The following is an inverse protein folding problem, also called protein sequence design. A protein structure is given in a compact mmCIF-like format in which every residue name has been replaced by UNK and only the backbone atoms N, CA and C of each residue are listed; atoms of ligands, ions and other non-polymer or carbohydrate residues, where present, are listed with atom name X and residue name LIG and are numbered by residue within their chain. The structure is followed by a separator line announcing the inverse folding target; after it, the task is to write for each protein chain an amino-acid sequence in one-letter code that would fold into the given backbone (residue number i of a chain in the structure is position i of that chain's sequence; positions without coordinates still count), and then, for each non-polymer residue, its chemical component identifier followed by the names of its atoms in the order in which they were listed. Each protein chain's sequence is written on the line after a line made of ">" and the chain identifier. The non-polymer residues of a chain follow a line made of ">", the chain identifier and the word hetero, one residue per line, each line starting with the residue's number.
data_IF_040507388542
#
_entry.id   IF_040507388542
#
_cell.length_a   1.000
_cell.length_b   1.000
_cell.length_c   1.000
_cell.angle_alpha   90.00
_cell.angle_beta   90.00
_cell.angle_gamma   90.00
#
_symmetry.space_group_name_H-M   'P 1'
#
loop_
_entity.id
_entity.type
_entity.pdbx_description
1 polymer ?
#
# COMPACT_ATOMS: atom_id res chain seq x y z
N UNK A 1 74.14 -28.03 37.60
CA UNK A 1 72.49 -27.51 38.39
C UNK A 1 72.17 -26.37 37.74
N UNK A 2 71.37 -26.06 36.82
CA UNK A 2 71.10 -24.07 36.67
C UNK A 2 69.60 -24.34 36.30
N UNK A 3 68.67 -24.04 36.55
CA UNK A 3 67.30 -23.70 36.64
C UNK A 3 67.24 -22.50 35.26
N UNK A 4 66.26 -23.28 34.55
CA UNK A 4 65.54 -21.90 33.56
C UNK A 4 64.32 -21.41 33.85
N UNK A 5 64.47 -20.45 33.47
CA UNK A 5 62.81 -19.50 34.04
C UNK A 5 61.52 -19.75 32.70
N UNK A 6 60.81 -20.62 32.90
CA UNK A 6 59.32 -20.66 32.37
C UNK A 6 59.00 -19.55 32.46
N UNK A 7 59.02 -18.50 31.09
CA UNK A 7 58.04 -17.60 30.43
C UNK A 7 56.89 -17.47 30.01
N UNK A 8 55.71 -16.73 30.64
CA UNK A 8 54.30 -16.90 30.82
C UNK A 8 54.23 -16.21 29.89
N UNK A 9 55.01 -15.44 29.21
CA UNK A 9 54.36 -14.12 28.19
C UNK A 9 53.69 -14.36 26.68
N UNK A 10 54.43 -15.47 26.25
CA UNK A 10 53.59 -16.09 24.68
C UNK A 10 52.01 -16.28 24.79
N UNK A 11 51.65 -16.82 25.31
CA UNK A 11 50.05 -17.16 25.44
C UNK A 11 49.13 -16.26 25.91
N UNK A 12 49.28 -15.61 26.50
CA UNK A 12 48.23 -14.20 26.90
C UNK A 12 48.56 -13.06 25.55
N UNK A 13 49.75 -13.02 24.55
CA UNK A 13 49.55 -11.98 23.59
C UNK A 13 48.92 -12.52 22.39
N UNK A 14 48.74 -14.11 22.04
CA UNK A 14 48.26 -14.78 21.47
C UNK A 14 46.09 -14.15 21.47
N UNK A 15 46.07 -14.40 22.89
CA UNK A 15 44.77 -14.48 23.11
C UNK A 15 44.61 -12.85 23.33
N UNK A 16 44.95 -11.92 23.48
CA UNK A 16 44.79 -10.69 23.42
C UNK A 16 44.77 -9.92 21.83
N UNK A 17 45.41 -10.49 20.80
CA UNK A 17 45.64 -10.17 19.90
C UNK A 17 44.23 -10.61 18.93
N UNK A 18 44.02 -12.13 18.79
CA UNK A 18 42.42 -12.81 18.97
C UNK A 18 41.31 -11.92 19.32
N UNK A 19 41.38 -11.41 20.50
CA UNK A 19 40.35 -10.67 20.96
C UNK A 19 40.30 -8.88 20.54
N UNK A 20 41.39 -8.63 20.30
CA UNK A 20 41.33 -7.53 19.63
C UNK A 20 40.67 -7.13 18.04
N UNK A 21 41.21 -8.19 17.68
CA UNK A 21 40.92 -8.53 16.07
C UNK A 21 39.41 -8.74 15.99
N UNK A 22 38.64 -9.60 16.60
CA UNK A 22 37.12 -10.07 16.90
C UNK A 22 36.28 -8.54 17.39
N UNK A 23 36.87 -7.85 18.20
CA UNK A 23 36.62 -6.24 19.09
C UNK A 23 36.41 -5.51 17.35
N UNK A 24 38.13 -5.45 16.64
CA UNK A 24 37.95 -4.29 15.74
C UNK A 24 37.04 -4.89 14.70
N UNK A 25 36.65 -6.22 14.02
CA UNK A 25 36.10 -6.65 13.15
C UNK A 25 34.44 -6.18 13.55
N UNK A 26 33.98 -6.89 14.68
CA UNK A 26 32.41 -6.40 14.83
C UNK A 26 32.48 -5.02 15.44
N UNK A 27 32.92 -3.84 15.82
CA UNK A 27 33.13 -2.64 16.02
C UNK A 27 33.30 -1.87 14.35
N UNK A 28 33.52 -2.68 13.55
CA UNK A 28 33.89 -1.92 12.58
C UNK A 28 32.55 -2.17 11.54
N UNK A 29 32.06 -3.72 11.61
CA UNK A 29 30.47 -4.49 11.38
C UNK A 29 29.37 -3.76 11.58
N UNK A 30 29.81 -3.26 12.92
CA UNK A 30 28.20 -2.38 13.33
C UNK A 30 28.43 -0.93 13.17
N UNK A 31 29.52 -0.65 13.22
CA UNK A 31 29.52 0.95 12.50
C UNK A 31 29.45 0.73 10.91
N UNK A 32 29.43 0.11 10.13
CA UNK A 32 29.19 0.05 8.62
C UNK A 32 27.28 -0.12 8.46
N UNK A 33 26.65 -1.34 9.50
CA UNK A 33 25.60 -1.39 9.10
C UNK A 33 25.16 -0.06 9.72
N UNK A 34 25.07 0.33 10.87
CA UNK A 34 24.56 1.78 11.47
C UNK A 34 24.86 3.03 10.62
N UNK A 35 25.76 3.21 10.07
CA UNK A 35 26.12 3.86 9.12
C UNK A 35 24.84 3.64 7.46
N UNK A 36 24.60 2.67 7.69
CA UNK A 36 24.16 2.07 6.01
C UNK A 36 22.78 2.37 6.64
N UNK A 37 22.16 2.23 7.85
CA UNK A 37 21.11 2.89 8.16
C UNK A 37 20.76 4.36 8.72
N UNK A 38 21.85 5.02 9.30
CA UNK A 38 21.60 6.68 9.41
C UNK A 38 21.66 7.44 7.95
N UNK A 39 22.19 6.59 7.03
CA UNK A 39 22.53 7.55 5.25
C UNK A 39 20.69 7.16 5.04
N UNK A 40 20.07 6.09 5.05
CA UNK A 40 18.98 6.01 4.67
C UNK A 40 17.79 7.12 5.18
N UNK A 41 17.62 7.66 6.53
CA UNK A 41 17.34 8.75 6.88
C UNK A 41 17.00 9.66 6.40
N UNK A 42 18.36 10.40 6.05
CA UNK A 42 18.98 11.41 5.45
C UNK A 42 18.35 11.54 3.74
N UNK A 43 18.60 10.84 2.88
CA UNK A 43 18.00 10.63 1.50
C UNK A 43 16.95 10.79 0.86
N UNK A 44 15.87 11.29 2.05
CA UNK A 44 14.72 11.83 1.49
C UNK A 44 14.62 13.34 0.65
N UNK A 45 16.18 14.24 1.12
CA UNK A 45 16.01 15.44 0.28
C UNK A 45 17.32 16.07 -0.38
N UNK A 46 17.36 15.06 -1.14
CA UNK A 46 18.21 15.28 -2.42
C UNK A 46 17.88 14.62 -4.11
N UNK A 47 18.16 15.29 -5.06
CA UNK A 47 18.21 14.74 -6.40
C UNK A 47 19.43 14.25 -6.39
N UNK A 48 19.86 13.48 -7.23
CA UNK A 48 21.51 12.75 -7.47
C UNK A 48 21.21 12.60 -9.05
N UNK A 49 21.66 12.93 -10.18
CA UNK A 49 22.04 13.05 -11.03
C UNK A 49 23.69 11.97 -11.28
N UNK A 50 23.32 10.84 -11.00
CA UNK A 50 24.67 9.77 -11.01
C UNK A 50 24.66 8.91 -12.39
N UNK A 51 24.89 9.85 -13.54
CA UNK A 51 24.82 8.79 -14.67
C UNK A 51 26.30 7.96 -14.04
N UNK A 52 25.99 6.50 -13.67
CA UNK A 52 26.49 5.63 -14.08
C UNK A 52 26.29 4.52 -15.21
N UNK A 53 27.38 4.97 -16.22
CA UNK A 53 27.09 3.96 -17.33
C UNK A 53 27.29 2.06 -17.29
N UNK A 54 26.65 1.92 -17.07
CA UNK A 54 26.23 0.34 -16.65
C UNK A 54 25.88 -0.22 -17.71
N UNK A 55 27.01 -1.30 -18.47
CA UNK A 55 26.61 -2.19 -19.72
C UNK A 55 24.81 -2.59 -19.49
N UNK A 56 24.19 -2.32 -20.45
CA UNK A 56 23.31 -2.95 -20.39
C UNK A 56 23.15 -4.50 -20.32
N UNK A 57 22.60 -5.55 -19.24
CA UNK A 57 22.74 -6.50 -19.14
C UNK A 57 22.04 -7.38 -20.68
N UNK A 58 22.59 -8.01 -21.35
CA UNK A 58 21.79 -8.41 -22.23
C UNK A 58 20.14 -9.62 -21.62
N UNK A 59 19.47 -9.32 -22.47
CA UNK A 59 17.91 -9.55 -22.50
C UNK A 59 18.09 -11.47 -21.58
N UNK A 60 17.27 -11.56 -20.63
CA UNK A 60 17.28 -12.83 -20.48
C UNK A 60 16.36 -13.64 -21.81
N UNK A 61 17.12 -14.65 -21.87
CA UNK A 61 15.95 -15.56 -22.84
C UNK A 61 15.02 -16.46 -22.06
N UNK A 62 15.26 -17.03 -21.12
CA UNK A 62 14.70 -17.46 -20.33
C UNK A 62 12.90 -16.89 -19.11
N UNK A 63 11.85 -17.49 -19.77
CA UNK A 63 10.59 -16.51 -18.66
C UNK A 63 11.21 -17.42 -17.23
N UNK A 64 11.03 -16.08 -16.62
CA UNK A 64 10.43 -16.08 -15.18
C UNK A 64 8.98 -16.87 -14.72
N UNK A 65 8.59 -17.59 -14.25
CA UNK A 65 7.03 -18.23 -13.71
C UNK A 65 7.08 -18.40 -12.51
N UNK A 66 8.18 -18.34 -11.73
CA UNK A 66 8.17 -18.67 -10.30
C UNK A 66 7.45 -17.13 -9.58
N UNK A 67 6.55 -16.69 -9.03
CA UNK A 67 6.26 -15.59 -8.43
C UNK A 67 7.13 -15.01 -7.22
N UNK A 68 7.95 -15.90 -6.52
CA UNK A 68 9.14 -15.79 -5.92
C UNK A 68 10.45 -14.85 -6.30
N UNK A 69 10.93 -15.30 -7.23
CA UNK A 69 12.03 -14.68 -8.36
C UNK A 69 11.68 -13.50 -8.86
N UNK A 70 10.38 -12.85 -9.10
CA UNK A 70 9.96 -11.33 -9.11
C UNK A 70 10.65 -10.41 -8.55
N UNK A 71 10.83 -9.43 -9.13
CA UNK A 71 11.28 -8.63 -8.16
C UNK A 71 11.20 -6.96 -9.16
N UNK A 72 10.01 -6.39 -7.70
CA UNK A 72 10.02 -4.78 -8.64
C UNK A 72 10.79 -3.94 -8.58
N UNK A 73 10.84 -3.29 -9.46
CA UNK A 73 12.07 -2.31 -9.72
C UNK A 73 11.82 -1.01 -8.75
N UNK A 74 12.84 -1.06 -7.60
CA UNK A 74 13.05 0.11 -6.76
C UNK A 74 12.18 1.68 -7.52
N UNK A 75 11.31 2.21 -6.42
CA UNK A 75 10.65 3.13 -6.23
C UNK A 75 9.70 3.53 -7.54
N UNK A 76 9.32 2.08 -7.80
CA UNK A 76 7.72 1.72 -9.18
C UNK A 76 6.77 1.36 -8.99
N UNK A 77 6.63 1.23 -7.47
CA UNK A 77 5.02 0.34 -7.27
C UNK A 77 5.43 -0.46 -6.18
N UNK A 78 4.65 -0.72 -5.12
CA UNK A 78 4.72 -1.93 -4.02
C UNK A 78 4.07 -2.97 -4.41
N UNK A 79 4.85 -4.40 -3.79
CA UNK A 79 4.04 -5.53 -4.11
C UNK A 79 2.45 -5.79 -2.97
N UNK A 80 1.61 -6.13 -3.34
CA UNK A 80 0.45 -5.92 -2.45
C UNK A 80 0.06 -7.70 -2.15
N UNK A 81 -0.22 -8.34 -3.10
CA UNK A 81 0.47 -9.86 -2.77
C UNK A 81 1.29 -10.78 -4.20
N UNK A 82 1.26 -12.07 -3.23
CA UNK A 82 1.80 -13.22 -4.04
C UNK A 82 0.74 -14.35 -4.18
N UNK A 83 0.68 -14.81 -5.11
CA UNK A 83 0.10 -16.19 -5.29
C UNK A 83 0.92 -17.07 -5.96
N UNK A 84 1.45 -18.30 -5.76
CA UNK A 84 1.83 -19.80 -6.33
C UNK A 84 0.84 -20.42 -6.65
N UNK A 85 0.61 -20.86 -8.17
CA UNK A 85 -0.32 -21.30 -8.43
C UNK A 85 -0.20 -22.72 -8.77
N UNK A 86 -0.92 -23.55 -9.53
CA UNK A 86 -0.35 -25.42 -9.77
C UNK A 86 0.36 -25.04 -10.87
N UNK A 87 0.01 -24.03 -12.27
CA UNK A 87 0.53 -24.00 -13.57
C UNK A 87 1.93 -23.62 -13.38
N UNK A 88 2.74 -23.53 -14.70
CA UNK A 88 3.74 -22.79 -14.89
C UNK A 88 3.31 -21.30 -15.99
N UNK A 89 2.87 -20.88 -15.04
CA UNK A 89 2.43 -19.34 -15.76
C UNK A 89 1.93 -18.39 -14.87
N UNK A 90 2.90 -17.38 -15.15
CA UNK A 90 2.89 -16.36 -14.31
C UNK A 90 2.22 -14.59 -14.75
N UNK A 91 1.07 -14.52 -13.95
CA UNK A 91 0.34 -13.45 -14.63
C UNK A 91 0.74 -12.23 -13.37
N UNK A 92 1.02 -11.09 -13.88
CA UNK A 92 1.27 -10.20 -13.32
C UNK A 92 0.49 -8.75 -13.47
N UNK A 93 -0.47 -8.65 -12.43
CA UNK A 93 -1.52 -7.59 -12.41
C UNK A 93 -1.10 -6.19 -11.92
N UNK A 94 -0.65 -5.15 -12.53
CA UNK A 94 -0.73 -4.00 -11.88
C UNK A 94 -1.87 -2.47 -12.23
N UNK A 95 -1.94 -2.47 -11.10
CA UNK A 95 -3.20 -0.90 -10.49
C UNK A 95 -2.79 0.41 -10.50
N UNK A 96 -3.19 0.89 -11.34
CA UNK A 96 -2.64 2.29 -10.94
C UNK A 96 -3.49 3.19 -11.22
N UNK A 97 -2.78 4.75 -11.12
CA UNK A 97 -4.25 5.79 -11.05
C UNK A 97 -4.55 6.30 -12.51
N UNK A 98 -5.09 5.91 -13.27
CA UNK A 98 -5.05 6.49 -14.82
C UNK A 98 -5.39 7.41 -14.64
N UNK A 99 -4.56 8.20 -16.29
CA UNK A 99 -3.88 9.56 -16.68
C UNK A 99 -3.06 10.58 -15.61
N UNK A 100 -2.34 9.83 -15.13
CA UNK A 100 -1.52 10.13 -13.90
C UNK A 100 0.29 10.10 -14.87
N UNK A 101 0.91 10.69 -15.10
CA UNK A 101 2.28 10.20 -15.91
C UNK A 101 2.92 10.08 -14.82
N UNK A 102 3.15 10.33 -13.40
CA UNK A 102 4.62 10.01 -12.86
C UNK A 102 4.02 7.90 -12.83
N UNK A 103 2.55 7.77 -12.55
CA UNK A 103 2.02 6.20 -12.36
C UNK A 103 2.52 5.70 -13.49
N UNK A 104 2.22 6.41 -15.17
CA UNK A 104 2.49 5.61 -16.61
C UNK A 104 3.90 5.56 -16.41
N UNK A 105 4.70 6.65 -16.03
CA UNK A 105 6.23 6.53 -16.38
C UNK A 105 6.63 4.93 -15.47
N UNK A 106 6.27 5.02 -14.12
CA UNK A 106 6.68 4.42 -13.28
C UNK A 106 5.93 2.79 -13.92
N UNK A 107 5.24 2.72 -13.97
CA UNK A 107 4.48 1.17 -15.29
C UNK A 107 5.99 0.96 -16.20
N UNK A 108 5.88 1.70 -17.25
CA UNK A 108 6.58 1.90 -18.06
C UNK A 108 7.88 0.76 -17.59
N UNK A 109 8.41 1.84 -16.72
CA UNK A 109 9.84 1.26 -15.79
C UNK A 109 9.90 -0.07 -15.61
N UNK A 110 8.51 -0.42 -14.73
CA UNK A 110 8.76 -1.84 -14.00
C UNK A 110 8.32 -2.82 -15.20
N UNK A 111 7.48 -2.47 -15.85
CA UNK A 111 7.39 -3.79 -17.59
C UNK A 111 9.21 -3.44 -18.04
N UNK A 112 10.19 -2.56 -18.32
CA UNK A 112 11.42 -2.42 -19.11
C UNK A 112 11.83 -3.44 -17.84
N UNK A 113 11.93 -3.34 -16.64
CA UNK A 113 12.71 -4.21 -15.31
C UNK A 113 12.50 -5.75 -15.96
N UNK A 114 11.30 -6.03 -15.99
CA UNK A 114 10.54 -7.52 -16.00
C UNK A 114 10.99 -7.86 -18.01
N UNK A 115 11.10 -7.24 -18.78
CA UNK A 115 11.29 -7.80 -19.76
C UNK A 115 13.10 -8.02 -19.79
N UNK A 116 13.63 -7.08 -18.94
CA UNK A 116 15.31 -7.55 -19.09
C UNK A 116 15.51 -8.45 -18.12
N UNK A 117 14.74 -8.62 -17.25
CA UNK A 117 15.30 -9.83 -16.25
C UNK A 117 14.67 -10.96 -15.62
N UNK A 118 13.25 -10.74 -16.02
CA UNK A 118 12.50 -12.07 -15.98
C UNK A 118 11.69 -12.49 -17.43
N UNK A 119 12.34 -11.97 -18.39
CA UNK A 119 11.81 -12.33 -19.73
C UNK A 119 10.04 -12.05 -20.42
N UNK A 120 9.46 -11.23 -20.15
CA UNK A 120 8.17 -10.75 -19.98
C UNK A 120 8.43 -10.35 -21.61
N UNK A 121 7.08 -10.92 -22.33
CA UNK A 121 7.33 -11.16 -23.84
C UNK A 121 5.77 -10.04 -24.55
N UNK A 122 4.37 -10.62 -23.07
CA UNK A 122 3.24 -9.84 -23.60
C UNK A 122 2.69 -9.10 -22.23
N UNK A 123 1.94 -8.05 -22.82
CA UNK A 123 1.62 -6.83 -21.84
C UNK A 123 0.12 -7.05 -22.40
N UNK A 124 -0.85 -7.13 -21.73
CA UNK A 124 -2.14 -7.02 -21.58
C UNK A 124 -2.46 -5.39 -21.60
N UNK A 125 -3.13 -4.07 -22.16
CA UNK A 125 -3.69 -3.45 -21.60
C UNK A 125 -5.27 -3.23 -22.18
N UNK A 126 -5.87 -2.42 -21.40
CA UNK A 126 -7.11 -1.67 -21.05
C UNK A 126 -7.37 -0.68 -22.17
N UNK A 127 -8.05 -0.19 -22.94
CA UNK A 127 -8.98 0.74 -23.86
C UNK A 127 -8.26 -0.21 -24.83
N UNK A 128 -8.08 -1.13 -25.48
CA UNK A 128 -8.03 -1.92 -26.80
C UNK A 128 -8.53 -3.10 -26.79
N UNK A 129 -8.95 -3.82 -28.25
CA UNK A 129 -9.28 -4.65 -28.32
C UNK A 129 -8.54 -5.34 -29.21
N UNK A 130 -7.94 -6.83 -29.47
CA UNK A 130 -6.52 -7.57 -29.79
C UNK A 130 -5.42 -7.10 -29.99
N UNK A 131 -4.76 -7.23 -30.89
CA UNK A 131 -3.24 -6.29 -30.79
C UNK A 131 -3.29 -4.95 -31.14
N UNK A 132 -2.56 -4.21 -30.38
CA UNK A 132 -2.63 -2.81 -30.47
C UNK A 132 -0.85 -2.86 -31.10
N UNK A 133 -1.07 -2.18 -32.26
CA UNK A 133 0.31 -1.98 -33.23
C UNK A 133 0.64 -0.69 -32.70
N UNK A 134 1.98 -0.85 -32.57
CA UNK A 134 2.74 0.70 -32.31
C UNK A 134 3.92 1.13 -33.59
N UNK A 135 3.55 0.25 -34.28
CA UNK A 135 4.83 0.33 -35.07
C UNK A 135 4.75 1.73 -35.97
N UNK A 136 3.60 2.41 -36.16
CA UNK A 136 3.76 3.40 -37.43
C UNK A 136 4.41 4.50 -36.16
N UNK A 137 4.98 4.82 -34.38
CA UNK A 137 5.18 5.46 -34.03
C UNK A 137 6.75 5.49 -34.33
N UNK A 138 7.08 4.19 -34.14
CA UNK A 138 8.47 3.67 -34.56
C UNK A 138 8.76 3.80 -36.12
N UNK A 139 8.46 3.87 -37.11
CA UNK A 139 8.63 4.47 -38.37
C UNK A 139 8.96 5.82 -38.47
N UNK A 140 9.33 6.37 -37.34
CA UNK A 140 9.60 8.14 -37.32
C UNK A 140 11.46 7.59 -37.23
N UNK A 141 12.11 7.93 -37.73
CA UNK A 141 13.86 7.91 -37.40
C UNK A 141 14.18 8.16 -36.21
N UNK A 142 13.88 9.50 -36.19
CA UNK A 142 14.83 10.19 -34.91
C UNK A 142 13.98 9.86 -33.52
N UNK A 143 14.51 8.40 -32.71
CA UNK A 143 14.54 8.76 -31.65
C UNK A 143 14.31 9.74 -30.07
N UNK A 144 14.92 10.62 -30.24
CA UNK A 144 14.66 11.81 -29.43
C UNK A 144 13.23 12.36 -29.72
N UNK A 145 13.26 12.98 -31.02
CA UNK A 145 11.62 12.99 -31.33
C UNK A 145 10.62 12.45 -31.00
N UNK A 146 10.91 10.99 -31.27
CA UNK A 146 10.07 9.69 -31.18
C UNK A 146 9.73 10.06 -29.92
N UNK A 147 11.14 9.81 -28.44
CA UNK A 147 10.29 9.89 -27.46
C UNK A 147 9.78 11.29 -26.26
N UNK A 148 10.14 12.50 -27.31
CA UNK A 148 9.69 13.45 -26.49
C UNK A 148 8.17 13.53 -27.14
N UNK A 149 7.70 13.04 -28.46
CA UNK A 149 6.32 13.19 -28.78
C UNK A 149 5.69 11.92 -28.09
N UNK A 150 6.19 10.67 -27.45
CA UNK A 150 5.50 9.87 -27.13
C UNK A 150 5.56 10.58 -25.18
N UNK A 151 6.06 11.00 -24.81
CA UNK A 151 6.48 11.90 -23.65
C UNK A 151 4.99 13.16 -23.29
N UNK A 152 4.91 13.86 -24.25
CA UNK A 152 3.82 14.69 -24.79
C UNK A 152 2.28 13.79 -24.66
N UNK A 153 1.84 12.94 -25.79
CA UNK A 153 0.77 11.96 -25.17
C UNK A 153 0.63 11.66 -24.09
N UNK A 154 1.75 10.88 -23.25
CA UNK A 154 1.40 10.23 -22.34
C UNK A 154 0.92 11.49 -20.65
N UNK A 155 1.88 12.72 -21.07
CA UNK A 155 1.25 13.23 -20.45
C UNK A 155 -0.09 13.96 -20.36
N UNK A 156 -0.65 14.05 -21.56
CA UNK A 156 -1.88 14.41 -22.04
C UNK A 156 -2.83 13.29 -21.74
N UNK A 157 -2.55 12.47 -21.19
CA UNK A 157 -3.18 10.50 -20.85
C UNK A 157 -3.76 10.08 -22.49
N UNK A 158 -2.96 10.27 -23.10
CA UNK A 158 -3.49 10.01 -24.76
C UNK A 158 -2.98 8.49 -24.43
N UNK A 159 -1.79 8.22 -23.88
CA UNK A 159 -1.22 7.07 -24.25
C UNK A 159 -0.63 6.71 -22.74
N UNK A 160 -0.58 5.44 -22.80
CA UNK A 160 0.03 4.45 -21.26
C UNK A 160 1.19 4.39 -21.27
N UNK A 161 1.61 3.90 -20.01
CA UNK A 161 2.86 3.63 -19.61
C UNK A 161 3.39 2.18 -20.77
N UNK A 162 2.74 1.28 -20.98
CA UNK A 162 3.28 -0.42 -21.81
C UNK A 162 2.85 0.45 -23.33
N UNK A 163 2.35 1.76 -23.62
CA UNK A 163 2.71 1.80 -24.78
C UNK A 163 3.60 2.97 -25.05
N UNK A 164 3.70 3.91 -24.29
CA UNK A 164 5.09 4.46 -24.24
C UNK A 164 6.24 3.57 -24.14
N UNK A 165 6.54 2.65 -23.73
CA UNK A 165 8.02 1.99 -23.59
C UNK A 165 7.68 1.15 -25.14
N UNK A 166 6.63 0.58 -25.57
CA UNK A 166 6.91 -0.16 -26.91
C UNK A 166 7.07 0.91 -27.90
N UNK A 167 6.53 2.12 -27.92
CA UNK A 167 7.17 3.16 -28.93
C UNK A 167 8.67 3.37 -28.80
N UNK A 168 9.16 4.11 -27.77
CA UNK A 168 10.38 4.39 -27.37
C UNK A 168 11.39 3.59 -27.30
N UNK A 169 10.90 1.75 -27.25
CA UNK A 169 12.18 1.13 -26.80
C UNK A 169 12.22 0.08 -28.09
N UNK A 170 13.26 -0.98 -28.49
CA UNK A 170 13.20 -2.03 -29.29
C UNK A 170 13.02 -3.60 -28.71
N UNK A 171 12.81 -3.23 -27.31
CA UNK A 171 12.47 -4.87 -26.84
C UNK A 171 10.89 -5.69 -27.52
N UNK A 172 11.25 -6.40 -27.53
CA UNK A 172 10.22 -7.61 -28.85
C UNK A 172 8.94 -7.82 -27.59
N UNK A 173 8.42 -6.87 -26.74
CA UNK A 173 7.22 -6.91 -26.32
C UNK A 173 5.67 -6.59 -27.24
N UNK A 174 5.43 -7.49 -27.18
CA UNK A 174 3.84 -7.19 -27.92
C UNK A 174 2.57 -6.79 -26.94
N UNK A 175 1.88 -5.94 -27.27
CA UNK A 175 0.85 -5.07 -26.46
C UNK A 175 -0.79 -6.15 -26.76
N UNK A 176 -1.47 -6.36 -26.02
CA UNK A 176 -2.94 -6.63 -26.11
C UNK A 176 -3.86 -6.23 -25.80
N UNK A 177 -4.95 -5.35 -26.29
CA UNK A 177 -6.29 -5.15 -25.68
C UNK A 177 -6.72 -6.52 -25.02
N UNK A 178 -7.18 -5.84 -23.93
CA UNK A 178 -7.64 -7.06 -23.09
C UNK A 178 -9.35 -6.79 -22.94
N UNK A 179 -9.81 -6.04 -23.77
CA UNK A 179 -11.47 -5.33 -23.66
C UNK A 179 -12.00 -6.38 -24.70
N UNK A 180 -13.15 -6.36 -25.05
CA UNK A 180 -14.20 -6.89 -25.84
C UNK A 180 -14.52 -5.27 -26.37
N UNK A 181 -14.73 -5.29 -27.73
CA UNK A 181 -15.16 -3.86 -28.05
C UNK A 181 -16.53 -3.69 -28.23
N UNK A 182 -17.59 -4.60 -28.63
CA UNK A 182 -18.97 -4.99 -28.20
C UNK A 182 -19.45 -4.12 -26.85
N UNK A 183 -18.76 -4.62 -25.85
CA UNK A 183 -19.05 -4.55 -23.95
C UNK A 183 -18.68 -3.03 -23.99
N UNK A 184 -17.61 -2.30 -24.57
CA UNK A 184 -17.26 -1.39 -24.76
C UNK A 184 -18.23 -0.27 -25.25
N UNK A 185 -18.54 -0.93 -26.52
CA UNK A 185 -19.75 0.06 -27.29
C UNK A 185 -20.66 0.44 -26.46
N UNK A 186 -21.45 -0.99 -25.83
CA UNK A 186 -22.64 -1.11 -24.94
C UNK A 186 -22.61 -0.14 -23.79
N UNK A 187 -21.42 0.28 -23.08
CA UNK A 187 -20.96 1.18 -21.72
C UNK A 187 -20.91 2.43 -22.27
N UNK A 188 -20.49 2.44 -23.82
CA UNK A 188 -20.21 3.92 -23.94
C UNK A 188 -21.23 4.47 -24.50
N UNK A 189 -22.20 3.36 -25.00
CA UNK A 189 -23.92 3.97 -25.08
C UNK A 189 -24.67 4.43 -23.95
N UNK A 190 -24.52 3.63 -22.92
CA UNK A 190 -25.23 3.58 -21.66
C UNK A 190 -24.85 4.94 -21.06
N UNK A 191 -23.22 5.03 -20.97
CA UNK A 191 -22.70 6.13 -20.54
C UNK A 191 -23.16 7.23 -20.91
N UNK A 192 -23.11 7.78 -22.70
CA UNK A 192 -23.30 8.69 -23.68
C UNK A 192 -25.04 9.04 -22.94
N UNK A 193 -26.30 8.14 -22.79
CA UNK A 193 -27.23 8.23 -22.81
C UNK A 193 -27.73 8.55 -21.18
N UNK A 194 -26.96 8.15 -20.49
CA UNK A 194 -26.96 8.79 -18.91
C UNK A 194 -26.69 9.92 -18.78
N UNK A 195 -25.65 10.59 -19.20
CA UNK A 195 -24.90 11.57 -18.55
C UNK A 195 -25.59 12.93 -19.01
N UNK A 196 -26.14 13.32 -20.01
CA UNK A 196 -26.94 14.42 -19.87
C UNK A 196 -28.07 14.28 -18.72
N UNK A 197 -28.29 13.64 -17.98
CA UNK A 197 -28.99 13.42 -17.22
C UNK A 197 -28.43 13.87 -15.43
N UNK A 198 -27.37 13.59 -15.86
CA UNK A 198 -26.69 13.92 -14.49
C UNK A 198 -27.24 14.75 -13.59
N UNK A 199 -26.53 16.18 -14.04
CA UNK A 199 -26.63 17.20 -13.40
C UNK A 199 -28.20 17.77 -12.93
N UNK A 200 -29.30 16.91 -13.72
CA UNK A 200 -30.64 17.97 -13.01
C UNK A 200 -30.75 16.23 -12.21
N UNK A 201 -30.62 14.80 -12.54
CA UNK A 201 -31.40 14.01 -11.24
C UNK A 201 -30.26 14.67 -9.95
N UNK A 202 -28.95 14.79 -10.42
CA UNK A 202 -28.07 15.03 -9.26
C UNK A 202 -28.51 16.46 -8.06
N UNK A 203 -28.60 17.20 -8.61
CA UNK A 203 -29.87 18.45 -8.33
C UNK A 203 -30.79 17.84 -7.22
N UNK A 204 -31.81 16.99 -8.04
CA UNK A 204 -32.73 16.68 -7.31
C UNK A 204 -32.68 15.80 -5.93
N UNK A 205 -31.76 15.05 -5.74
CA UNK A 205 -31.65 13.84 -5.23
C UNK A 205 -30.48 14.91 -4.10
N UNK A 206 -29.83 15.96 -4.22
CA UNK A 206 -29.24 16.80 -3.47
C UNK A 206 -30.30 17.99 -2.27
N UNK A 207 -31.35 18.16 -3.23
CA UNK A 207 -32.59 18.49 -2.94
C UNK A 207 -33.24 17.41 -1.56
N UNK A 208 -33.69 16.47 -1.93
CA UNK A 208 -33.93 15.48 -0.98
C UNK A 208 -33.09 15.40 0.28
N UNK A 209 -31.60 15.44 -0.04
CA UNK A 209 -31.01 14.74 1.11
C UNK A 209 -30.91 16.48 1.89
N UNK A 210 -31.24 17.62 1.81
CA UNK A 210 -31.18 18.79 2.42
C UNK A 210 -32.92 18.65 3.22
N UNK A 211 -33.53 17.98 2.47
CA UNK A 211 -34.82 17.85 3.35
C UNK A 211 -34.53 16.69 4.48
N UNK A 212 -34.13 15.29 4.17
CA UNK A 212 -34.13 14.31 4.76
C UNK A 212 -32.52 15.34 6.20
N UNK A 213 -31.50 15.42 5.72
CA UNK A 213 -30.99 16.30 6.55
C UNK A 213 -31.42 17.39 8.13
N UNK A 214 -32.68 17.88 7.41
CA UNK A 214 -33.75 18.88 8.36
C UNK A 214 -34.14 18.10 9.47
N UNK A 215 -34.77 17.06 8.48
CA UNK A 215 -35.81 16.18 9.52
C UNK A 215 -34.86 15.51 10.82
N UNK A 216 -33.55 15.00 9.98
CA UNK A 216 -32.98 14.83 11.33
C UNK A 216 -32.59 15.48 12.30
N UNK A 217 -32.61 17.00 11.99
CA UNK A 217 -32.86 17.71 13.37
C UNK A 217 -34.00 17.66 14.29
N UNK A 218 -35.15 16.67 14.14
CA UNK A 218 -36.36 16.85 14.54
C UNK A 218 -36.44 15.70 15.13
N UNK A 219 -36.10 14.29 14.25
CA UNK A 219 -36.32 13.43 14.69
C UNK A 219 -35.27 12.44 15.49
N UNK A 220 -34.02 12.53 15.15
CA UNK A 220 -33.25 11.74 16.01
C UNK A 220 -33.16 12.55 17.55
N UNK A 221 -32.44 11.48 17.76
CA UNK A 221 -32.06 11.65 19.63
C UNK A 221 -30.13 12.32 19.35
N UNK A 222 -30.13 12.76 20.82
CA UNK A 222 -28.96 13.41 20.94
C UNK A 222 -27.40 12.14 20.81
N UNK A 223 -27.89 10.85 20.70
CA UNK A 223 -26.67 10.29 20.06
C UNK A 223 -26.59 9.84 18.60
N UNK A 224 -27.60 9.89 18.30
CA UNK A 224 -27.51 9.90 16.82
C UNK A 224 -27.06 11.25 15.96
N UNK A 225 -27.49 12.51 16.42
CA UNK A 225 -27.39 14.02 15.91
C UNK A 225 -25.37 13.63 16.34
N UNK A 226 -25.10 13.73 17.53
CA UNK A 226 -23.48 13.08 17.45
C UNK A 226 -22.80 12.32 16.86
N UNK A 227 -23.33 11.16 16.36
CA UNK A 227 -22.88 10.20 15.42
C UNK A 227 -22.59 11.37 13.91
N UNK A 228 -23.55 11.42 13.53
CA UNK A 228 -23.75 12.66 12.04
C UNK A 228 -23.42 13.64 12.53
N UNK A 229 -22.92 14.25 12.96
CA UNK A 229 -22.03 15.12 13.29
C UNK A 229 -20.66 15.04 13.44
N UNK A 230 -20.21 14.11 14.08
CA UNK A 230 -18.57 13.64 13.50
C UNK A 230 -17.90 12.46 12.12
N UNK A 231 -19.12 12.05 11.86
CA UNK A 231 -19.27 11.71 10.00
C UNK A 231 -18.97 12.72 9.35
N UNK A 232 -19.94 14.14 9.42
CA UNK A 232 -19.99 15.20 9.03
C UNK A 232 -18.03 16.26 8.92
N UNK A 233 -18.48 16.07 10.28
CA UNK A 233 -16.58 16.62 10.38
C UNK A 233 -15.40 16.17 9.74
N UNK A 234 -15.58 14.51 9.56
CA UNK A 234 -14.67 13.91 8.85
C UNK A 234 -14.79 13.82 7.27
N UNK A 235 -16.19 13.81 7.09
CA UNK A 235 -15.95 14.27 5.22
C UNK A 235 -15.48 15.46 4.71
N UNK A 236 -16.20 16.45 5.56
CA UNK A 236 -15.61 17.67 5.37
C UNK A 236 -13.84 17.96 6.13
N UNK A 237 -13.75 17.34 5.88
CA UNK A 237 -11.71 17.23 6.39
C UNK A 237 -11.46 18.17 7.93
N UNK A 238 -12.79 18.64 8.32
CA UNK A 238 -12.67 19.35 9.97
C UNK A 238 -12.33 18.70 11.06
N UNK A 239 -11.94 17.32 11.05
CA UNK A 239 -11.51 15.55 11.80
C UNK A 239 -10.16 15.22 10.68
N UNK A 240 -9.09 14.74 11.47
CA UNK A 240 -8.48 13.66 10.74
C UNK A 240 -8.75 12.41 11.05
N UNK A 241 -8.73 11.25 9.93
CA UNK A 241 -9.36 10.05 10.06
C UNK A 241 -8.93 9.40 11.62
N UNK A 242 -7.70 9.49 11.93
CA UNK A 242 -7.32 8.82 12.92
C UNK A 242 -8.14 9.05 14.63
N UNK A 243 -8.38 10.56 13.98
CA UNK A 243 -9.42 11.05 15.44
C UNK A 243 -10.88 10.25 14.93
N UNK A 244 -11.50 10.34 13.59
CA UNK A 244 -12.47 9.89 13.54
C UNK A 244 -12.70 8.47 13.88
N UNK A 245 -11.50 7.17 13.53
CA UNK A 245 -11.29 5.79 14.54
C UNK A 245 -11.27 5.73 15.32
N UNK A 246 -10.70 6.76 16.36
CA UNK A 246 -10.84 7.27 17.88
C UNK A 246 -12.11 6.94 18.45
N UNK A 247 -12.82 8.09 17.75
CA UNK A 247 -14.52 8.11 18.22
C UNK A 247 -15.07 7.09 18.03
N UNK A 248 -15.01 6.19 16.88
CA UNK A 248 -15.89 4.98 16.73
C UNK A 248 -15.13 3.90 17.88
N UNK A 249 -14.10 4.02 18.01
CA UNK A 249 -13.46 2.55 18.60
C UNK A 249 -14.35 3.09 20.16
N UNK A 250 -14.56 4.55 20.58
CA UNK A 250 -14.88 4.60 21.88
C UNK A 250 -16.53 4.83 21.99
N UNK A 251 -16.64 4.54 20.81
CA UNK A 251 -18.21 4.50 20.75
C UNK A 251 -18.83 2.83 20.81
N UNK A 252 -17.28 1.91 20.05
CA UNK A 252 -17.23 0.46 19.68
C UNK A 252 -17.32 0.24 21.44
N UNK A 253 -16.44 0.37 22.56
CA UNK A 253 -16.45 0.44 23.86
C UNK A 253 -17.61 0.59 24.71
N UNK A 254 -18.33 1.78 24.62
CA UNK A 254 -19.37 2.37 25.00
C UNK A 254 -20.54 1.66 24.73
N UNK A 255 -20.15 0.93 23.60
CA UNK A 255 -21.85 -0.06 23.15
C UNK A 255 -21.57 -1.50 23.07
N UNK A 256 -20.59 -2.08 23.71
CA UNK A 256 -20.14 -3.24 23.98
C UNK A 256 -19.97 -3.97 22.65
N UNK A 257 -19.98 -3.38 21.43
CA UNK A 257 -19.88 -4.07 19.86
C UNK A 257 -18.45 -4.60 19.73
N UNK A 258 -18.77 -5.78 18.79
CA UNK A 258 -17.02 -6.79 19.03
C UNK A 258 -16.79 -6.49 17.73
N UNK A 259 -15.51 -5.22 18.35
CA UNK A 259 -14.65 -5.04 16.98
C UNK A 259 -14.07 -5.70 16.42
N UNK A 260 -13.75 -7.33 16.81
CA UNK A 260 -13.02 -8.14 16.54
C UNK A 260 -13.69 -8.81 14.85
N UNK A 261 -14.77 -8.52 15.28
CA UNK A 261 -15.81 -8.98 13.54
C UNK A 261 -15.38 -7.99 12.77
N UNK A 262 -14.43 -6.87 12.66
CA UNK A 262 -13.95 -6.61 11.75
C UNK A 262 -12.93 -6.08 11.88
N UNK A 263 -11.57 -7.24 10.87
CA UNK A 263 -10.80 -7.31 11.19
C UNK A 263 -9.64 -6.22 10.76
N UNK A 264 -9.79 -5.37 9.51
CA UNK A 264 -9.39 -4.57 9.05
C UNK A 264 -9.67 -3.29 10.34
N UNK A 265 -10.50 -3.14 10.23
CA UNK A 265 -11.02 -2.06 11.54
C UNK A 265 -10.22 -2.24 13.09
N UNK A 266 -10.19 -3.37 13.63
CA UNK A 266 -9.61 -3.81 14.64
C UNK A 266 -7.82 -3.55 14.40
N UNK A 267 -7.55 -4.32 13.14
CA UNK A 267 -5.63 -3.87 13.04
C UNK A 267 -5.44 -2.30 13.18
N UNK A 268 -6.43 -1.61 12.44
CA UNK A 268 -5.76 0.03 12.22
C UNK A 268 -5.83 0.70 13.68
N UNK A 269 -7.16 0.40 14.27
CA UNK A 269 -7.62 0.32 16.10
C UNK A 269 -6.26 0.14 16.78
N UNK A 270 -5.56 -1.19 16.29
CA UNK A 270 -4.22 -1.77 17.08
C UNK A 270 -3.18 -0.79 16.63
N UNK A 271 -3.43 -0.43 15.58
CA UNK A 271 -2.08 0.45 14.89
C UNK A 271 -2.31 1.69 15.70
N UNK A 272 -2.88 2.40 15.79
CA UNK A 272 -3.58 3.61 16.74
C UNK A 272 -2.55 3.40 17.56
N UNK A 273 -2.87 2.35 18.26
CA UNK A 273 -2.33 1.87 20.35
C UNK A 273 -1.26 2.11 19.87
N UNK A 274 -0.48 1.09 19.09
CA UNK A 274 0.73 1.21 18.98
C UNK A 274 1.49 2.62 18.78
N UNK A 275 0.97 2.95 17.99
CA UNK A 275 1.50 4.47 17.58
C UNK A 275 2.09 5.53 18.79
N UNK A 276 0.98 5.38 19.27
CA UNK A 276 0.83 6.45 20.88
C UNK A 276 1.81 5.84 22.06
N UNK A 277 2.30 4.67 21.60
CA UNK A 277 3.40 3.93 22.56
C UNK A 277 5.04 4.49 21.83
N UNK A 278 4.87 4.56 20.77
CA UNK A 278 6.49 4.57 20.11
C UNK A 278 6.93 5.80 20.15
N UNK A 279 8.07 6.20 20.79
CA UNK A 279 9.19 7.67 20.38
C UNK A 279 9.26 6.74 18.73
N UNK A 280 9.39 7.71 17.89
CA UNK A 280 9.74 7.40 16.52
C UNK A 280 11.86 8.10 16.46
N UNK A 281 11.54 8.87 16.95
CA UNK A 281 13.11 9.37 17.28
C UNK A 281 14.46 8.63 18.26
N UNK A 282 13.05 7.27 18.82
CA UNK A 282 14.62 6.18 19.49
C UNK A 282 14.58 4.89 18.68
N UNK A 283 13.55 4.75 17.45
CA UNK A 283 13.46 3.41 17.01
C UNK A 283 15.22 3.26 16.29
N UNK A 284 15.77 4.37 15.41
CA UNK A 284 16.73 4.27 14.86
C UNK A 284 18.15 3.59 15.89
N UNK A 285 17.71 4.54 17.24
CA UNK A 285 18.96 4.33 17.87
C UNK A 285 18.88 3.01 18.36
N UNK A 286 17.89 2.11 18.77
CA UNK A 286 17.23 1.04 19.90
C UNK A 286 17.86 0.21 18.68
N UNK A 287 17.73 0.27 17.02
CA UNK A 287 17.65 -0.84 16.56
C UNK A 287 19.44 -0.96 16.15
N UNK A 288 20.07 0.26 16.34
CA UNK A 288 21.52 0.11 16.09
C UNK A 288 22.22 -0.05 17.45
N UNK A 289 21.41 -0.22 18.51
CA UNK A 289 22.34 -1.17 19.97
C UNK A 289 21.64 -2.50 19.84
N UNK A 290 20.84 -3.27 19.25
CA UNK A 290 19.93 -4.21 19.37
C UNK A 290 21.00 -5.07 18.36
N UNK A 291 21.55 -4.30 16.65
CA UNK A 291 22.51 -4.83 15.87
C UNK A 291 23.75 -4.98 16.70
N UNK A 292 24.26 -4.09 17.57
CA UNK A 292 25.39 -4.23 18.26
C UNK A 292 25.40 -5.18 19.48
N UNK A 293 24.40 -5.55 20.27
CA UNK A 293 24.51 -6.52 20.98
C UNK A 293 24.27 -7.71 20.14
N UNK A 294 24.15 -8.30 19.26
CA UNK A 294 23.10 -9.21 18.50
C UNK A 294 25.39 -9.81 17.48
N UNK A 295 25.59 -8.46 17.07
CA UNK A 295 26.94 -9.07 16.66
C UNK A 295 28.12 -9.19 17.29
N UNK A 296 27.89 -9.20 19.02
CA UNK A 296 28.69 -9.73 19.77
C UNK A 296 28.05 -10.90 20.32
N UNK A 297 27.15 -11.63 20.12
CA UNK A 297 26.29 -12.40 20.51
C UNK A 297 26.58 -14.11 19.07
N UNK A 298 26.25 -13.19 17.88
CA UNK A 298 26.45 -14.48 16.48
C UNK A 298 27.62 -14.71 15.91
N UNK A 299 27.23 -15.58 15.13
CA UNK A 299 28.46 -16.43 14.34
C UNK A 299 29.18 -16.04 13.00
N UNK A 300 29.99 -15.76 12.70
CA UNK A 300 30.59 -15.12 11.55
C UNK A 300 29.61 -14.95 10.66
N UNK A 301 28.75 -16.23 10.00
CA UNK A 301 27.95 -16.70 9.31
C UNK A 301 26.61 -15.81 9.41
N UNK A 302 26.21 -15.71 10.60
CA UNK A 302 25.07 -15.08 11.44
C UNK A 302 25.13 -13.56 10.95
N UNK A 303 25.99 -12.83 11.43
CA UNK A 303 26.48 -11.51 10.85
C UNK A 303 26.41 -11.45 9.71
N UNK A 304 27.49 -11.97 8.74
CA UNK A 304 27.44 -11.95 7.21
C UNK A 304 25.84 -11.80 6.43
N UNK A 305 25.13 -12.89 6.74
CA UNK A 305 23.15 -13.17 6.47
C UNK A 305 22.89 -11.62 7.21
N UNK A 306 23.32 -11.15 8.32
CA UNK A 306 22.51 -9.68 8.90
C UNK A 306 23.00 -8.55 7.95
N UNK A 307 23.76 -8.43 7.95
CA UNK A 307 24.78 -7.67 6.67
C UNK A 307 23.58 -7.38 5.21
N UNK A 308 23.80 -9.23 4.75
CA UNK A 308 23.26 -9.31 3.32
C UNK A 308 21.83 -8.89 3.58
N UNK A 309 21.07 -8.96 4.68
CA UNK A 309 19.60 -8.63 4.90
C UNK A 309 19.31 -6.94 5.15
N UNK A 310 20.09 -6.37 5.97
CA UNK A 310 20.40 -4.86 6.49
C UNK A 310 20.59 -4.34 4.58
N UNK A 311 21.18 -4.81 3.98
CA UNK A 311 21.69 -4.47 3.14
C UNK A 311 20.21 -4.32 1.99
N UNK A 312 19.99 -5.53 1.47
CA UNK A 312 18.60 -5.67 0.61
C UNK A 312 17.67 -4.80 1.14
N UNK A 313 17.43 -4.82 2.85
CA UNK A 313 16.27 -3.89 3.34
C UNK A 313 16.40 -2.16 2.16
N UNK A 314 17.89 -2.35 2.72
CA UNK A 314 18.15 -0.63 2.05
C UNK A 314 17.97 -0.12 1.08
N UNK A 315 18.42 -1.83 0.19
CA UNK A 315 18.26 -1.15 -1.51
C UNK A 315 16.57 -1.40 -1.93
N UNK A 316 15.81 -1.79 -1.19
CA UNK A 316 14.15 -2.08 -0.92
C UNK A 316 14.25 -3.55 -1.61
N UNK A 317 15.26 -4.46 -1.66
CA UNK A 317 14.76 -5.69 -2.45
C UNK A 317 14.15 -6.48 -1.01
N UNK A 318 14.28 -6.23 -0.04
CA UNK A 318 12.83 -6.65 1.41
C UNK A 318 12.32 -5.57 1.81
N UNK A 319 11.10 -6.04 1.89
CA UNK A 319 10.26 -4.83 2.85
C UNK A 319 10.40 -4.67 4.44
N UNK A 320 9.92 -3.91 4.56
CA UNK A 320 10.14 -3.44 6.39
C UNK A 320 9.86 -4.62 6.89
N UNK A 321 8.49 -5.41 6.44
CA UNK A 321 7.83 -6.08 7.66
C UNK A 321 8.82 -7.60 7.42
N UNK A 322 9.57 -7.64 6.32
CA UNK A 322 10.34 -8.80 6.40
C UNK A 322 11.85 -8.75 7.10
N UNK A 323 12.46 -7.65 6.66
CA UNK A 323 13.38 -7.64 7.69
C UNK A 323 13.20 -6.99 9.00
N UNK A 324 12.39 -6.31 9.62
CA UNK A 324 12.07 -6.81 11.26
C UNK A 324 11.60 -7.74 11.52
N UNK A 325 10.60 -8.81 10.72
CA UNK A 325 10.12 -10.33 11.13
C UNK A 325 11.33 -11.11 11.40
N UNK A 326 12.96 -10.94 10.37
CA UNK A 326 14.06 -11.42 10.45
C UNK A 326 14.79 -10.99 11.88
N UNK A 327 14.94 -9.61 12.05
CA UNK A 327 15.37 -8.87 13.30
C UNK A 327 14.75 -9.70 14.49
N UNK A 328 13.61 -9.38 14.34
CA UNK A 328 12.51 -10.50 15.44
C UNK A 328 13.40 -11.49 15.79
N UNK A 329 13.05 -12.71 14.91
CA UNK A 329 14.04 -13.78 14.87
C UNK A 329 14.94 -13.99 15.67
N UNK A 330 15.99 -13.15 14.78
CA UNK A 330 17.58 -13.11 15.46
C UNK A 330 17.71 -12.89 17.12
N UNK A 331 16.70 -11.85 17.72
CA UNK A 331 16.85 -11.35 18.77
C UNK A 331 16.38 -12.46 20.18
N UNK A 332 15.34 -13.25 19.28
CA UNK A 332 14.76 -14.56 20.02
C UNK A 332 16.18 -15.64 19.98
N UNK A 333 16.39 -15.94 18.96
CA UNK A 333 17.34 -16.89 19.03
C UNK A 333 18.77 -16.68 19.80
N UNK A 334 18.95 -15.50 19.80
CA UNK A 334 20.28 -14.75 20.47
C UNK A 334 19.84 -14.36 22.40
N UNK A 335 18.90 -14.64 22.66
CA UNK A 335 18.04 -14.70 24.32
C UNK A 335 18.59 -12.82 24.00
N UNK A 336 17.88 -11.72 23.38
CA UNK A 336 17.78 -10.31 23.55
C UNK A 336 16.46 -10.17 23.49
N UNK A 337 15.68 -9.68 24.98
CA UNK A 337 14.51 -9.06 25.13
C UNK A 337 14.10 -7.90 24.67
N UNK A 338 13.56 -8.15 23.27
CA UNK A 338 13.01 -6.22 22.64
C UNK A 338 11.98 -5.98 23.41
N UNK A 339 11.00 -6.95 24.32
CA UNK A 339 9.92 -5.98 25.22
C UNK A 339 10.56 -5.29 26.34
N UNK A 340 11.34 -5.61 27.07
CA UNK A 340 11.94 -5.52 28.10
C UNK A 340 13.15 -4.08 28.06
N UNK A 341 14.09 -4.24 26.72
CA UNK A 341 15.19 -3.83 26.67
C UNK A 341 15.16 -2.71 25.39
N UNK A 342 14.43 -2.75 24.72
CA UNK A 342 13.94 -1.83 23.37
C UNK A 342 12.30 -1.94 22.70
N UNK A 343 11.73 -0.69 24.31
CA UNK A 343 10.04 -1.24 24.01
C UNK A 343 9.91 -0.01 22.43
N UNK A 344 10.24 0.89 22.23
CA UNK A 344 10.31 1.37 20.94
C UNK A 344 9.97 0.40 19.45
N UNK A 345 11.23 0.16 19.82
CA UNK A 345 11.41 -1.14 18.38
C UNK A 345 10.23 -2.04 18.74
N UNK A 346 10.66 -3.04 19.95
CA UNK A 346 9.58 -3.58 19.78
C UNK A 346 8.44 -3.47 18.97
N UNK A 347 7.93 -2.25 20.07
CA UNK A 347 6.16 -2.01 19.53
C UNK A 347 6.22 -1.18 17.92
N UNK A 348 7.04 -0.73 17.17
CA UNK A 348 7.36 -0.48 15.66
C UNK A 348 7.38 -1.69 15.12
N UNK A 349 7.92 -2.73 15.51
CA UNK A 349 7.90 -3.82 14.50
C UNK A 349 6.43 -4.24 14.60
N UNK A 350 6.12 -4.33 15.90
CA UNK A 350 4.24 -5.05 15.91
C UNK A 350 3.94 -3.79 14.91
N UNK A 351 4.01 -2.29 15.08
CA UNK A 351 3.08 -1.56 14.55
C UNK A 351 3.11 -1.92 12.74
N UNK A 352 4.70 -2.51 12.20
CA UNK A 352 4.76 -2.27 10.68
C UNK A 352 3.76 -3.68 10.45
N UNK A 353 4.02 -4.46 11.16
CA UNK A 353 3.57 -6.22 11.31
C UNK A 353 2.26 -6.18 11.17
N UNK A 354 1.48 -4.84 11.35
CA UNK A 354 -0.12 -5.35 11.61
C UNK A 354 -0.83 -4.20 10.47
N UNK A 355 0.28 -2.95 10.02
CA UNK A 355 0.00 -2.19 9.17
C UNK A 355 -0.28 -2.51 7.76
N UNK A 356 1.05 -3.15 7.68
CA UNK A 356 0.95 -4.13 6.16
C UNK A 356 0.33 -5.06 6.09
N UNK A 357 -0.69 -5.33 6.98
CA UNK A 357 -1.82 -6.38 6.66
C UNK A 357 -3.27 -5.55 6.68
N UNK A 358 -3.53 -4.62 6.40
CA UNK A 358 -4.77 -3.65 6.54
C UNK A 358 -4.83 -3.76 5.33
N UNK A 359 -6.31 -4.11 4.54
CA UNK A 359 -6.77 -3.90 3.27
C UNK A 359 -7.50 -2.90 3.01
N UNK A 360 -7.21 -1.62 2.45
CA UNK A 360 -7.98 -0.59 2.63
C UNK A 360 -9.35 -0.61 1.74
N UNK A 361 -9.55 -1.22 1.21
CA UNK A 361 -10.65 -1.51 0.70
C UNK A 361 -11.88 -2.14 1.69
N UNK A 362 -11.26 -3.05 2.10
CA UNK A 362 -12.00 -4.25 3.26
C UNK A 362 -12.13 -2.98 4.14
N UNK A 363 -11.48 -2.21 4.56
CA UNK A 363 -11.09 -1.42 5.85
C UNK A 363 -12.38 -0.50 5.77
N UNK A 364 -12.76 0.42 4.58
CA UNK A 364 -13.58 1.51 4.23
C UNK A 364 -14.94 0.67 4.30
N UNK A 365 -15.27 -0.59 3.62
CA UNK A 365 -16.04 -1.17 4.11
C UNK A 365 -16.29 -1.79 5.69
N UNK A 366 -15.58 -2.16 6.23
CA UNK A 366 -16.03 -2.74 7.29
C UNK A 366 -16.17 -1.10 8.42
N UNK A 367 -15.62 -0.05 8.50
CA UNK A 367 -15.81 1.23 8.99
C UNK A 367 -16.98 1.44 8.91
N UNK A 368 -18.02 1.47 7.56
CA UNK A 368 -19.69 1.82 7.26
C UNK A 368 -20.15 0.43 7.98
N UNK A 369 -19.61 -0.73 8.20
CA UNK A 369 -20.21 -1.36 8.86
C UNK A 369 -20.33 -1.24 10.34
N UNK A 370 -19.30 -0.70 10.97
CA UNK A 370 -19.41 -0.09 12.23
C UNK A 370 -19.93 0.74 12.53
N UNK A 371 -20.21 1.42 11.70
CA UNK A 371 -20.91 2.61 11.42
C UNK A 371 -22.44 2.43 11.40
N UNK A 372 -22.99 1.50 10.89
CA UNK A 372 -24.43 0.89 10.94
C UNK A 372 -24.33 0.32 12.11
N UNK A 373 -23.57 -0.96 12.90
CA UNK A 373 -23.47 -1.17 14.07
C UNK A 373 -23.69 -0.06 15.50
N UNK A 374 -23.39 0.38 15.29
CA UNK A 374 -23.35 1.83 16.40
C UNK A 374 -24.67 2.72 16.30
N UNK A 375 -25.25 3.01 14.97
CA UNK A 375 -26.23 3.92 15.11
C UNK A 375 -27.65 2.59 15.49
N UNK A 376 -27.19 1.32 15.12
CA UNK A 376 -28.23 0.71 15.73
C UNK A 376 -28.61 0.49 16.93
N UNK A 377 -27.33 0.34 17.84
CA UNK A 377 -27.51 0.75 19.67
C UNK A 377 -28.21 2.22 19.63
N UNK A 378 -27.95 3.08 18.85
CA UNK A 378 -28.44 4.44 19.02
C UNK A 378 -30.16 4.70 18.89
N UNK A 379 -30.29 4.05 18.15
CA UNK A 379 -31.99 3.73 17.62
C UNK A 379 -32.99 3.77 19.00
N UNK A 380 -33.83 4.79 18.95
CA UNK A 380 -34.80 4.59 19.66
C UNK A 380 -36.46 4.20 18.90
N UNK A 381 -36.76 4.80 17.75
CA UNK A 381 -37.91 4.48 17.00
C UNK A 381 -37.80 3.96 15.56
N UNK A 382 -38.45 3.48 14.95
CA UNK A 382 -38.74 3.14 13.77
C UNK A 382 -38.45 4.66 12.19
N UNK A 383 -39.05 5.62 12.96
CA UNK A 383 -38.35 6.90 12.29
C UNK A 383 -37.60 7.53 11.95
N UNK A 384 -36.37 7.14 13.04
CA UNK A 384 -35.23 7.00 13.29
C UNK A 384 -34.14 6.27 12.01
N UNK A 385 -34.94 4.73 12.27
CA UNK A 385 -34.27 3.77 11.26
C UNK A 385 -34.62 3.89 9.86
N UNK A 386 -35.93 4.23 9.67
CA UNK A 386 -36.34 4.96 8.44
C UNK A 386 -35.96 5.68 7.66
N UNK A 387 -35.48 6.84 8.24
CA UNK A 387 -34.55 8.21 7.80
C UNK A 387 -33.41 7.79 8.10
N UNK A 388 -32.60 7.40 8.66
CA UNK A 388 -31.42 6.62 8.58
C UNK A 388 -31.47 5.96 6.75
N UNK A 389 -31.96 5.06 6.75
CA UNK A 389 -31.90 3.85 5.63
C UNK A 389 -32.25 5.24 4.26
N UNK A 390 -33.04 6.01 4.48
CA UNK A 390 -33.17 6.81 3.31
C UNK A 390 -32.23 7.77 3.05
N UNK A 391 -31.27 8.31 3.92
CA UNK A 391 -30.46 9.17 4.10
C UNK A 391 -29.00 8.45 2.87
N UNK A 392 -29.06 6.85 3.77
CA UNK A 392 -28.17 6.02 2.64
C UNK A 392 -28.71 5.73 1.58
N UNK A 393 -29.89 5.85 0.69
CA UNK A 393 -30.30 5.14 -0.63
C UNK A 393 -29.90 6.67 -1.26
N UNK A 394 -30.11 7.67 -0.84
CA UNK A 394 -29.94 9.40 -1.42
C UNK A 394 -28.55 9.38 -1.50
N UNK A 395 -27.42 9.17 -0.35
CA UNK A 395 -25.97 8.99 -0.65
C UNK A 395 -25.48 7.75 -1.62
N UNK A 396 -26.08 6.55 -1.57
CA UNK A 396 -25.87 5.99 -2.56
C UNK A 396 -26.27 6.27 -4.03
N UNK A 397 -27.60 6.83 -4.25
CA UNK A 397 -27.81 6.98 -5.32
C UNK A 397 -26.81 8.50 -6.24
N UNK A 398 -26.57 9.01 -5.40
CA UNK A 398 -25.62 10.51 -5.37
C UNK A 398 -24.06 9.60 -5.60
N UNK A 399 -23.86 8.72 -5.14
CA UNK A 399 -22.30 7.88 -5.42
C UNK A 399 -22.29 7.17 -6.82
N UNK A 400 -23.71 6.70 -7.26
CA UNK A 400 -23.93 6.16 -8.40
C UNK A 400 -23.71 6.77 -9.58
N UNK A 401 -24.85 8.08 -9.91
CA UNK A 401 -24.43 9.14 -10.79
C UNK A 401 -23.10 9.60 -10.83
N UNK A 402 -22.26 9.19 -10.05
CA UNK A 402 -21.04 10.59 -9.78
C UNK A 402 -20.02 9.21 -10.27
N UNK A 403 -20.53 7.83 -10.28
CA UNK A 403 -19.68 6.77 -10.53
C UNK A 403 -18.26 6.35 -9.13
N UNK A 404 -19.11 6.58 -7.96
CA UNK A 404 -18.13 6.87 -6.93
C UNK A 404 -18.45 5.20 -5.89
N UNK A 405 -19.31 4.67 -6.34
CA UNK A 405 -20.11 3.77 -5.40
C UNK A 405 -18.37 2.53 -5.12
N UNK A 406 -18.58 1.80 -3.90
CA UNK A 406 -17.93 1.21 -4.00
C UNK A 406 -18.45 -0.47 -4.07
N UNK A 407 -17.71 -1.61 -4.58
CA UNK A 407 -18.56 -2.93 -4.60
C UNK A 407 -19.72 -3.16 -3.96
N UNK A 408 -19.73 -2.69 -2.36
CA UNK A 408 -20.37 -3.36 -1.75
C UNK A 408 -21.69 -2.83 -1.56
N UNK A 409 -21.14 -0.74 -2.15
CA UNK A 409 -22.70 -0.11 -1.85
C UNK A 409 -23.52 -0.41 -3.07
N UNK A 410 -22.68 -0.88 -4.26
CA UNK A 410 -23.51 -1.44 -5.44
C UNK A 410 -24.15 -2.53 -5.10
N UNK A 411 -23.57 -3.80 -4.67
CA UNK A 411 -24.26 -4.55 -4.44
C UNK A 411 -25.49 -4.71 -3.68
N UNK A 412 -25.63 -3.82 -2.08
CA UNK A 412 -26.61 -3.28 -1.36
C UNK A 412 -28.18 -2.85 -2.54
N UNK A 413 -27.32 -1.58 -3.26
CA UNK A 413 -28.31 -0.90 -4.50
C UNK A 413 -29.22 -1.61 -5.17
N UNK A 414 -28.32 -3.15 -5.46
CA UNK A 414 -28.80 -4.45 -6.12
C UNK A 414 -29.78 -5.02 -5.80
N UNK A 415 -29.32 -5.20 -4.33
CA UNK A 415 -30.35 -5.95 -3.12
C UNK A 415 -31.79 -5.62 -2.96
N UNK A 416 -31.73 -4.07 -2.92
CA UNK A 416 -32.48 -3.38 -2.39
C UNK A 416 -33.43 -2.20 -3.03
N UNK A 417 -33.60 -2.58 -4.78
CA UNK A 417 -33.87 -1.79 -5.76
C UNK A 417 -34.77 -1.06 -5.69
N UNK A 418 -35.81 -2.00 -5.51
CA UNK A 418 -37.33 -1.31 -5.06
C UNK A 418 -37.23 -0.28 -4.06
N UNK A 419 -36.99 0.13 -3.38
CA UNK A 419 -36.44 0.99 -2.06
C UNK A 419 -36.19 2.04 -2.30
N UNK A 420 -35.16 2.12 -3.61
CA UNK A 420 -34.47 3.72 -3.96
C UNK A 420 -35.59 4.05 -5.02
N UNK A 421 -37.20 4.01 -5.25
CA UNK A 421 -37.72 4.66 -5.89
C UNK A 421 -38.39 5.35 -5.67
N UNK A 422 -38.62 6.68 -6.37
CA UNK A 422 -38.84 8.22 -5.85
C UNK A 422 -40.11 8.29 -4.64
N UNK A 423 -40.93 7.15 -4.82
CA UNK A 423 -42.10 7.38 -4.31
C UNK A 423 -42.02 7.25 -2.79
N UNK A 424 -40.86 6.17 -2.10
CA UNK A 424 -40.39 6.13 -1.17
C UNK A 424 -39.94 7.25 -0.43
N UNK A 425 -39.14 8.09 -0.84
CA UNK A 425 -38.76 9.45 -0.31
C UNK A 425 -40.03 10.41 -0.55
N UNK A 426 -40.68 10.30 -1.32
CA UNK A 426 -42.36 11.12 -0.91
C UNK A 426 -43.07 10.56 0.25
N UNK A 427 -43.55 9.78 0.17
CA UNK A 427 -44.11 8.94 0.94
C UNK A 427 -43.96 9.29 2.44
N UNK A 428 -42.27 9.50 3.32
CA UNK A 428 -41.66 9.71 4.07
C UNK A 428 -41.64 11.10 4.30
N UNK A 429 -41.36 12.26 3.51
CA UNK A 429 -41.68 13.76 3.09
C UNK A 429 -42.79 14.04 3.86
#
# INVERSE_FOLDING_TARGET
>A
MERFPKNPGRKNMLFARMTRGRTIFIKTVSVFIAQAFIASSIAFAAPADIKTNVAEPAAKTEVVTDPEKIVIPKDTGILKSKYKGSQDKLVIHIQDAHCNYEAQTNIAKMIEGFVKNDGLKLVSVEGADGIVDTSWFKAFPDEEIRKEVATYFMKKGEITGPEFLSITTDYPIKLFGAETREYYIQNLNAFTSSYPLKDETEKYYNQVKSILNRLKGYIYNEGLKTMDSKMDEYESKKIQFNDYIRYLQDMCEKYKINTRAYDNFFKLVSVLIYEKKINFNVVDKERSNVIDVLTKKMSKDQIAKLVTQSLAFKVGKISSVEFYTYLKALTQQNEVDLAKDYPNLFNYIIYNAVYSRIENEKLFHEIKLVETEIKEKLFQNDDQRTLEKLSRHVDTIIGLINIKLLNGDYDYYKAHKSEFAPEVFADFI
#
